data_IF_775836421516
#
_entry.id   IF_775836421516
#
_cell.length_a   1.000
_cell.length_b   1.000
_cell.length_c   1.000
_cell.angle_alpha   90.00
_cell.angle_beta   90.00
_cell.angle_gamma   90.00
#
_symmetry.space_group_name_H-M   'P 1'
#
loop_
_entity.id
_entity.type
_entity.pdbx_description
1 polymer ?
#
# COMPACT_ATOMS: atom_id res chain seq x y z
N UNK A 1 6.95 -44.12 -61.33
CA UNK A 1 7.73 -43.52 -61.89
C UNK A 1 7.98 -42.40 -61.72
N UNK A 2 8.94 -41.80 -60.49
CA UNK A 2 10.23 -40.91 -60.92
C UNK A 2 9.60 -39.91 -61.45
N UNK A 3 10.45 -38.32 -60.96
CA UNK A 3 11.34 -38.11 -60.19
C UNK A 3 10.79 -37.22 -59.22
N UNK A 4 12.21 -36.85 -58.35
CA UNK A 4 12.57 -36.43 -57.19
C UNK A 4 13.26 -35.14 -57.26
N UNK A 5 13.22 -33.47 -57.23
CA UNK A 5 14.08 -32.52 -56.80
C UNK A 5 13.98 -32.49 -55.84
N UNK A 6 15.23 -32.47 -54.85
CA UNK A 6 15.65 -31.66 -53.46
C UNK A 6 16.04 -30.18 -53.96
N UNK A 7 15.34 -29.25 -52.92
CA UNK A 7 16.19 -28.17 -52.69
C UNK A 7 16.03 -27.75 -51.06
N UNK A 8 17.53 -28.08 -50.60
CA UNK A 8 18.16 -27.46 -49.71
C UNK A 8 17.76 -26.40 -49.18
N UNK A 9 17.53 -26.13 -47.73
CA UNK A 9 17.38 -24.65 -47.18
C UNK A 9 18.73 -25.12 -45.70
N UNK A 10 18.90 -23.87 -46.33
CA UNK A 10 19.99 -23.27 -45.19
C UNK A 10 18.98 -22.26 -44.42
N UNK A 11 19.48 -22.56 -42.88
CA UNK A 11 18.79 -21.73 -42.14
C UNK A 11 19.76 -20.15 -42.16
N UNK A 12 19.23 -19.16 -42.79
CA UNK A 12 19.66 -17.68 -42.44
C UNK A 12 18.97 -17.42 -41.14
N UNK A 13 20.66 -17.42 -40.13
CA UNK A 13 21.20 -16.26 -39.37
C UNK A 13 19.92 -14.85 -39.07
N UNK A 14 18.86 -15.10 -37.71
CA UNK A 14 18.60 -13.58 -37.39
C UNK A 14 18.52 -13.46 -36.07
N UNK A 15 19.33 -13.15 -35.68
CA UNK A 15 19.73 -12.21 -34.73
C UNK A 15 18.92 -12.55 -33.21
N UNK A 16 19.16 -13.29 -32.15
CA UNK A 16 19.14 -13.05 -31.15
C UNK A 16 19.82 -12.31 -30.58
N UNK A 17 19.12 -10.69 -30.18
CA UNK A 17 19.80 -9.77 -29.62
C UNK A 17 19.94 -10.12 -28.19
N UNK A 18 20.74 -10.48 -27.40
CA UNK A 18 20.40 -10.77 -26.41
C UNK A 18 20.84 -9.24 -25.44
N UNK A 19 19.88 -9.64 -24.66
CA UNK A 19 19.42 -8.24 -23.85
C UNK A 19 20.16 -8.35 -22.46
N UNK A 20 21.37 -7.19 -22.15
CA UNK A 20 22.14 -7.60 -20.98
C UNK A 20 20.99 -7.30 -19.90
N UNK A 21 21.21 -7.65 -18.62
CA UNK A 21 20.46 -7.37 -17.58
C UNK A 21 20.24 -6.16 -17.15
N UNK A 22 21.53 -5.05 -17.51
CA UNK A 22 21.78 -3.67 -17.49
C UNK A 22 20.58 -2.81 -18.35
N UNK A 23 20.59 -3.83 -19.60
CA UNK A 23 19.23 -3.10 -20.42
C UNK A 23 17.87 -3.22 -20.49
N UNK A 24 17.54 -4.73 -19.49
CA UNK A 24 16.35 -5.13 -18.86
C UNK A 24 15.70 -4.16 -17.58
N UNK A 25 16.94 -4.26 -16.76
CA UNK A 25 16.82 -2.81 -15.29
C UNK A 25 16.68 -1.63 -16.50
N UNK A 26 17.43 -1.14 -17.10
CA UNK A 26 17.13 0.51 -17.60
C UNK A 26 15.57 0.65 -18.97
N UNK A 27 15.36 -0.74 -19.26
CA UNK A 27 14.14 -0.68 -19.92
C UNK A 27 13.22 -0.55 -19.25
N UNK A 28 13.13 -1.83 -17.49
CA UNK A 28 11.99 -1.60 -16.47
C UNK A 28 12.33 -0.30 -16.20
N UNK A 29 13.40 0.56 -15.65
CA UNK A 29 13.25 2.04 -15.50
C UNK A 29 12.66 3.09 -15.91
N UNK A 30 12.94 2.93 -17.71
CA UNK A 30 11.93 3.43 -18.67
C UNK A 30 10.57 3.28 -18.55
N UNK A 31 9.94 2.50 -17.95
CA UNK A 31 8.67 1.65 -17.94
C UNK A 31 8.00 2.31 -17.01
N UNK A 32 9.18 2.42 -16.05
CA UNK A 32 8.44 3.17 -14.68
C UNK A 32 8.01 4.84 -14.70
N UNK A 33 8.77 5.17 -16.24
CA UNK A 33 8.14 6.52 -16.37
C UNK A 33 6.83 6.66 -16.52
N UNK A 34 6.21 5.33 -16.75
CA UNK A 34 4.75 5.45 -16.03
C UNK A 34 3.85 6.29 -14.63
N UNK A 35 3.00 7.11 -14.74
CA UNK A 35 2.72 7.54 -13.13
C UNK A 35 2.36 6.13 -12.67
N UNK A 36 3.08 6.25 -11.51
CA UNK A 36 2.80 5.45 -9.99
C UNK A 36 1.70 5.42 -9.90
N UNK A 37 0.85 4.70 -9.50
CA UNK A 37 -0.29 4.42 -9.16
C UNK A 37 -1.09 4.59 -8.17
N UNK A 38 0.11 5.25 -7.17
CA UNK A 38 0.01 5.99 -5.56
C UNK A 38 -0.46 7.64 -6.26
N UNK A 39 0.44 8.10 -7.59
CA UNK A 39 -0.15 9.51 -8.30
C UNK A 39 -1.07 9.66 -8.89
N UNK A 40 -1.73 8.33 -9.51
CA UNK A 40 -3.08 7.72 -10.10
C UNK A 40 -3.85 8.18 -9.07
N UNK A 41 -4.26 7.36 -8.01
CA UNK A 41 -5.30 7.27 -6.40
C UNK A 41 -5.12 9.02 -5.84
N UNK A 42 -4.01 9.35 -5.57
CA UNK A 42 -3.58 10.98 -5.04
C UNK A 42 -4.59 12.06 -5.92
N UNK A 43 -4.50 12.03 -7.55
CA UNK A 43 -5.23 12.57 -8.43
C UNK A 43 -6.69 12.58 -8.33
N UNK A 44 -6.86 11.28 -8.48
CA UNK A 44 -8.52 10.89 -7.92
C UNK A 44 -9.30 11.76 -6.55
N UNK A 45 -8.36 11.26 -5.68
CA UNK A 45 -8.92 12.05 -4.25
C UNK A 45 -8.52 13.59 -4.49
N UNK A 46 -7.57 14.60 -4.54
CA UNK A 46 -7.55 15.84 -5.36
C UNK A 46 -8.94 16.54 -6.04
N UNK A 47 -9.26 15.66 -6.89
CA UNK A 47 -10.32 15.88 -7.63
C UNK A 47 -11.14 15.56 -6.97
N UNK A 48 -11.64 14.85 -6.29
CA UNK A 48 -12.59 14.85 -4.85
C UNK A 48 -12.68 15.55 -4.11
N UNK A 49 -11.70 16.08 -3.67
CA UNK A 49 -11.78 17.39 -2.15
C UNK A 49 -11.88 18.76 -3.07
N UNK A 50 -11.48 18.41 -4.19
CA UNK A 50 -11.81 19.96 -5.37
C UNK A 50 -13.31 19.26 -5.81
N UNK A 51 -14.00 19.21 -4.92
CA UNK A 51 -15.63 19.55 -5.29
C UNK A 51 -16.17 18.68 -6.84
N UNK A 52 -14.84 17.62 -7.14
CA UNK A 52 -14.78 17.07 -8.37
C UNK A 52 -14.66 17.38 -9.57
N UNK A 53 -14.59 18.77 -9.39
CA UNK A 53 -14.00 20.04 -9.97
C UNK A 53 -12.63 19.52 -11.48
N UNK A 54 -11.78 20.12 -12.55
CA UNK A 54 -11.19 19.78 -12.74
C UNK A 54 -10.09 20.66 -12.26
N UNK A 55 -8.91 20.40 -11.89
CA UNK A 55 -7.83 20.83 -11.20
C UNK A 55 -6.95 21.65 -11.53
N UNK A 56 -6.29 22.79 -11.47
CA UNK A 56 -5.56 23.57 -12.05
C UNK A 56 -3.91 22.89 -12.33
N UNK A 57 -2.89 23.37 -13.41
CA UNK A 57 -1.62 22.90 -13.46
C UNK A 57 -1.11 22.88 -12.03
N UNK A 58 -1.34 23.81 -11.06
CA UNK A 58 -0.36 23.56 -10.12
C UNK A 58 -1.29 22.63 -8.64
N UNK A 59 -2.30 22.11 -9.01
CA UNK A 59 -3.23 21.09 -7.97
C UNK A 59 -4.03 21.85 -7.24
N UNK A 60 -4.31 22.53 -7.61
CA UNK A 60 -5.35 23.54 -6.50
C UNK A 60 -6.43 24.13 -7.96
N UNK A 61 -7.56 24.55 -6.69
CA UNK A 61 -8.93 24.41 -7.71
C UNK A 61 -9.02 26.09 -8.18
N UNK A 62 -9.69 26.13 -9.09
CA UNK A 62 -9.53 27.47 -9.91
C UNK A 62 -10.13 28.90 -8.65
N UNK A 63 -10.76 28.13 -7.71
CA UNK A 63 -11.45 28.69 -6.56
C UNK A 63 -10.76 28.10 -5.04
N UNK A 64 -10.71 28.60 -4.12
CA UNK A 64 -10.26 28.25 -3.29
C UNK A 64 -11.72 28.20 -2.07
N UNK A 65 -12.55 27.08 -2.48
CA UNK A 65 -13.61 26.81 -1.65
C UNK A 65 -12.84 26.11 0.00
N UNK A 66 -13.22 26.90 0.74
CA UNK A 66 -13.11 25.80 2.24
C UNK A 66 -14.26 25.08 2.78
N UNK A 67 -13.90 23.60 2.87
CA UNK A 67 -14.70 22.76 3.27
C UNK A 67 -14.53 22.00 4.35
N UNK A 68 -15.52 21.14 4.18
CA UNK A 68 -15.59 20.11 5.78
C UNK A 68 -15.04 18.51 5.41
N UNK A 69 -14.21 17.97 5.73
CA UNK A 69 -13.99 16.78 4.97
C UNK A 69 -14.73 15.48 6.09
N UNK A 70 -15.90 14.56 5.64
CA UNK A 70 -16.78 13.63 6.34
C UNK A 70 -15.89 12.85 5.59
N UNK A 71 -15.93 11.72 6.47
CA UNK A 71 -15.48 9.94 6.05
C UNK A 71 -15.71 9.04 7.28
N UNK A 72 -15.97 7.75 6.48
CA UNK A 72 -16.58 6.36 7.70
C UNK A 72 -14.67 6.32 7.85
N UNK A 73 -14.32 4.58 8.64
CA UNK A 73 -13.16 4.55 9.19
C UNK A 73 -12.50 3.89 8.04
N UNK A 74 -13.38 3.56 7.25
CA UNK A 74 -12.49 2.81 6.02
C UNK A 74 -12.19 3.58 5.03
N UNK A 75 -13.07 5.00 4.85
CA UNK A 75 -11.97 5.76 3.98
C UNK A 75 -11.10 6.44 4.36
N UNK A 76 -11.18 6.97 6.15
CA UNK A 76 -9.92 7.68 6.45
C UNK A 76 -8.96 6.54 6.26
N UNK A 77 -8.79 5.20 6.41
CA UNK A 77 -7.39 4.47 6.19
C UNK A 77 -7.26 4.39 4.99
N UNK A 78 -8.11 4.63 3.87
CA UNK A 78 -7.54 4.38 2.43
C UNK A 78 -6.85 6.45 2.17
N UNK A 79 -7.21 7.25 3.45
CA UNK A 79 -6.49 8.30 2.53
C UNK A 79 -5.03 8.57 3.34
N UNK A 80 -5.19 7.66 4.86
CA UNK A 80 -3.89 7.67 5.46
C UNK A 80 -2.89 8.10 5.36
N UNK A 81 -2.81 6.81 4.42
CA UNK A 81 -1.08 6.81 3.35
C UNK A 81 -0.81 7.47 2.69
N UNK A 82 -1.96 8.28 2.15
CA UNK A 82 -1.92 9.04 0.97
C UNK A 82 -1.37 10.34 0.67
N UNK A 83 -2.33 11.54 2.12
CA UNK A 83 -2.41 12.76 2.24
C UNK A 83 -2.51 13.06 3.46
N UNK A 84 -1.55 13.78 3.65
CA UNK A 84 -1.03 14.53 5.15
C UNK A 84 -2.35 15.94 5.32
N UNK A 85 -2.03 15.74 7.05
CA UNK A 85 -2.87 16.77 7.25
C UNK A 85 -2.58 18.25 6.60
N UNK A 86 -1.48 18.43 6.13
CA UNK A 86 -0.65 19.49 5.67
C UNK A 86 -1.44 19.42 4.27
N UNK A 87 -1.96 18.79 3.73
CA UNK A 87 -1.83 18.66 2.20
C UNK A 87 -3.19 18.62 1.71
N UNK A 88 -4.66 18.05 2.92
CA UNK A 88 -5.79 18.49 3.27
C UNK A 88 -5.78 20.06 2.90
N UNK A 89 -5.29 20.39 4.17
CA UNK A 89 -5.19 22.22 4.59
C UNK A 89 -5.23 23.16 2.94
N UNK A 90 -3.99 22.74 2.41
CA UNK A 90 -3.52 22.96 0.60
C UNK A 90 -5.12 22.85 -0.43
N UNK A 91 -5.40 22.13 0.08
CA UNK A 91 -7.01 21.71 -0.81
C UNK A 91 -8.08 22.49 -0.16
N UNK A 92 -8.00 23.17 0.76
CA UNK A 92 -8.93 23.84 0.79
C UNK A 92 -9.70 23.33 2.48
N UNK A 93 -9.57 21.85 3.09
CA UNK A 93 -9.92 21.83 3.79
C UNK A 93 -9.87 21.63 4.99
N UNK A 94 -10.71 22.69 5.91
CA UNK A 94 -11.10 23.20 7.33
C UNK A 94 -11.21 22.38 8.60
N UNK A 95 -11.34 21.77 7.96
CA UNK A 95 -12.58 20.69 9.34
C UNK A 95 -12.51 19.00 8.62
N UNK A 96 -12.20 18.24 9.32
CA UNK A 96 -12.44 17.09 9.05
C UNK A 96 -12.89 15.70 9.78
N UNK A 97 -13.88 15.20 9.90
CA UNK A 97 -14.60 14.31 11.51
C UNK A 97 -14.91 13.34 10.44
N UNK A 98 -14.76 11.77 11.40
CA UNK A 98 -15.31 10.51 10.93
C UNK A 98 -17.03 10.83 11.60
N UNK A 99 -17.60 10.27 10.08
CA UNK A 99 -19.05 10.00 10.33
C UNK A 99 -20.09 9.55 11.34
N UNK A 100 -19.86 8.77 11.77
CA UNK A 100 -20.07 8.28 13.45
C UNK A 100 -20.07 8.80 14.77
N UNK A 101 -19.39 10.18 14.29
CA UNK A 101 -19.40 10.96 15.80
C UNK A 101 -20.24 12.66 15.07
N UNK A 102 -20.66 12.60 16.67
CA UNK A 102 -21.75 14.20 16.66
C UNK A 102 -20.61 15.13 16.06
N UNK A 103 -21.49 15.90 15.15
CA UNK A 103 -21.25 16.97 14.51
C UNK A 103 -21.54 18.01 15.12
N UNK A 104 -21.03 19.27 15.31
CA UNK A 104 -22.11 20.74 15.44
C UNK A 104 -21.96 21.51 14.21
N UNK A 105 -23.47 21.57 13.58
CA UNK A 105 -23.74 22.29 12.73
C UNK A 105 -22.56 23.76 12.25
N UNK A 106 -22.24 23.59 10.84
CA UNK A 106 -21.14 24.66 10.02
C UNK A 106 -21.88 25.17 8.84
N UNK A 107 -22.92 26.00 8.81
CA UNK A 107 -24.21 26.16 8.11
C UNK A 107 -23.88 27.19 6.26
N UNK A 108 -23.04 27.56 6.46
CA UNK A 108 -21.99 28.15 5.81
C UNK A 108 -21.26 27.69 4.93
N UNK A 109 -20.27 26.32 5.16
CA UNK A 109 -19.40 25.92 4.53
C UNK A 109 -20.16 24.30 4.07
N UNK A 110 -19.40 24.05 3.20
CA UNK A 110 -19.74 23.04 2.01
C UNK A 110 -19.05 21.56 2.51
N UNK A 111 -19.57 20.38 2.52
CA UNK A 111 -18.91 19.26 3.42
C UNK A 111 -18.67 18.75 1.89
N UNK A 112 -17.34 17.29 1.90
CA UNK A 112 -17.55 16.58 1.19
C UNK A 112 -17.39 15.02 1.83
N UNK A 113 -18.20 14.30 1.60
CA UNK A 113 -18.18 13.26 1.75
C UNK A 113 -17.60 11.95 1.04
N UNK A 114 -17.21 11.37 1.87
CA UNK A 114 -15.82 10.23 1.06
C UNK A 114 -16.28 8.96 2.27
N UNK A 115 -17.09 7.87 1.84
CA UNK A 115 -17.62 6.99 2.44
C UNK A 115 -17.86 5.41 1.97
N UNK A 116 -18.11 4.41 2.01
CA UNK A 116 -18.40 3.34 1.90
C UNK A 116 -19.88 3.55 1.40
N UNK A 117 -20.30 2.53 0.55
CA UNK A 117 -21.54 2.55 0.06
C UNK A 117 -22.49 1.78 0.73
N UNK A 118 -22.91 2.33 2.38
CA UNK A 118 -23.65 0.86 3.37
C UNK A 118 -24.62 1.89 3.82
N UNK A 119 -26.05 0.74 4.73
CA UNK A 119 -26.95 1.26 4.90
C UNK A 119 -26.41 2.26 6.39
N UNK A 120 -25.26 1.89 7.16
CA UNK A 120 -25.24 3.31 7.97
C UNK A 120 -25.24 4.37 7.85
N UNK A 121 -24.57 4.46 6.82
CA UNK A 121 -23.83 5.98 5.85
C UNK A 121 -24.79 6.42 5.31
N UNK A 122 -25.67 5.65 4.42
CA UNK A 122 -26.85 6.31 3.52
C UNK A 122 -27.67 6.60 4.95
N UNK A 123 -27.77 5.80 6.37
CA UNK A 123 -28.94 6.96 6.61
C UNK A 123 -28.24 8.12 7.61
N UNK A 124 -26.97 7.67 8.20
CA UNK A 124 -26.34 9.23 8.60
C UNK A 124 -26.11 10.49 7.58
N UNK A 125 -26.17 10.19 6.63
CA UNK A 125 -25.78 11.49 5.86
C UNK A 125 -27.72 12.07 5.85
N UNK A 126 -28.51 11.05 5.44
CA UNK A 126 -29.78 11.68 5.29
C UNK A 126 -30.20 12.33 6.83
N UNK A 127 -29.89 11.86 8.37
CA UNK A 127 -29.94 12.34 9.45
C UNK A 127 -29.04 14.06 9.05
N UNK A 128 -27.78 14.09 8.41
CA UNK A 128 -27.04 15.00 8.41
C UNK A 128 -27.74 16.37 8.01
N UNK A 129 -28.70 15.62 6.70
CA UNK A 129 -28.90 16.44 5.77
C UNK A 129 -30.16 17.13 6.60
N UNK A 130 -31.03 16.01 7.10
CA UNK A 130 -32.25 16.97 7.53
C UNK A 130 -32.09 18.07 8.50
N UNK A 131 -31.10 17.87 9.15
CA UNK A 131 -30.39 18.72 10.28
C UNK A 131 -29.92 19.85 9.95
N UNK A 132 -29.40 20.01 8.53
CA UNK A 132 -28.75 20.80 7.73
C UNK A 132 -27.24 21.35 8.16
N UNK A 133 -26.53 20.45 8.75
CA UNK A 133 -25.05 20.36 9.39
C UNK A 133 -24.05 20.90 8.51
N UNK A 134 -24.25 21.69 7.13
CA UNK A 134 -23.99 22.36 6.23
C UNK A 134 -24.46 22.74 5.35
N UNK A 135 -23.66 23.26 4.43
CA UNK A 135 -24.51 24.31 2.93
C UNK A 135 -25.02 23.35 2.06
N UNK A 136 -24.07 22.35 1.60
CA UNK A 136 -24.37 21.88 0.81
C UNK A 136 -23.60 20.47 1.06
N UNK A 137 -24.03 19.35 0.03
CA UNK A 137 -23.26 18.18 0.88
C UNK A 137 -22.98 17.58 -0.69
N UNK A 138 -21.99 16.99 -1.14
CA UNK A 138 -21.12 16.53 -1.93
C UNK A 138 -20.65 14.91 -1.58
N UNK A 139 -21.38 14.15 -2.15
CA UNK A 139 -21.42 13.09 -1.95
C UNK A 139 -20.24 12.04 -2.71
N UNK A 140 -19.45 11.19 -2.28
CA UNK A 140 -18.40 10.49 -2.66
C UNK A 140 -18.32 9.11 -2.09
N UNK A 141 -18.94 8.03 -2.70
CA UNK A 141 -18.79 6.91 -2.76
C UNK A 141 -17.58 6.36 -3.05
N UNK A 142 -16.77 5.08 -2.00
CA UNK A 142 -15.68 4.14 -2.10
C UNK A 142 -15.81 3.26 -4.01
N UNK A 143 -17.10 3.07 -3.91
CA UNK A 143 -17.73 2.23 -5.10
C UNK A 143 -18.77 2.63 -5.42
N UNK A 144 -19.11 1.80 -6.58
CA UNK A 144 -20.80 2.44 -6.51
C UNK A 144 -21.60 1.83 -5.96
N UNK A 145 -22.30 2.77 -5.85
CA UNK A 145 -23.49 2.79 -4.70
C UNK A 145 -24.20 1.92 -5.76
N UNK A 146 -25.02 1.03 -4.98
CA UNK A 146 -25.63 -0.04 -5.28
C UNK A 146 -27.58 0.73 -5.18
N UNK A 147 -27.75 0.20 -6.39
CA UNK A 147 -29.07 0.67 -6.64
C UNK A 147 -29.87 0.97 -5.40
N UNK A 148 -30.73 0.05 -4.95
CA UNK A 148 -31.47 -0.16 -3.92
C UNK A 148 -30.92 1.23 -2.64
N UNK A 149 -29.60 1.39 -2.59
CA UNK A 149 -29.08 2.31 -1.50
C UNK A 149 -29.14 3.72 -1.90
N UNK A 150 -29.44 3.87 -3.40
CA UNK A 150 -29.39 5.12 -3.41
C UNK A 150 -30.90 5.50 -3.60
N UNK A 151 -31.77 4.28 -3.52
CA UNK A 151 -33.59 5.14 -3.72
C UNK A 151 -33.35 5.13 -2.07
N UNK A 152 -33.07 4.71 -1.14
CA UNK A 152 -33.12 4.75 -0.10
C UNK A 152 -32.43 6.67 0.18
N UNK A 153 -31.57 6.77 -0.33
CA UNK A 153 -30.88 7.92 -0.11
C UNK A 153 -31.86 9.24 -0.52
N UNK A 154 -32.19 8.83 -1.83
CA UNK A 154 -33.55 9.62 -2.07
C UNK A 154 -34.85 9.66 -1.56
N UNK A 155 -35.56 8.95 -1.49
CA UNK A 155 -36.51 8.46 -0.65
C UNK A 155 -36.44 9.48 1.45
N UNK A 156 -35.19 9.39 1.71
CA UNK A 156 -34.76 9.77 2.61
C UNK A 156 -34.50 10.90 3.09
N UNK A 157 -33.65 11.65 1.85
CA UNK A 157 -33.98 13.11 1.50
C UNK A 157 -34.81 13.98 1.10
N UNK A 158 -35.87 13.38 0.37
CA UNK A 158 -37.06 13.36 -0.33
C UNK A 158 -38.16 13.68 1.06
N UNK A 159 -38.46 12.87 2.13
CA UNK A 159 -39.24 12.67 3.20
C UNK A 159 -38.90 14.09 4.43
N UNK A 160 -37.66 14.53 4.48
CA UNK A 160 -37.02 15.44 5.24
C UNK A 160 -36.64 16.76 4.49
N UNK A 161 -37.44 16.76 3.50
CA UNK A 161 -37.36 17.92 2.80
C UNK A 161 -35.76 18.78 2.43
N UNK A 162 -34.71 17.82 2.44
CA UNK A 162 -33.14 18.55 2.21
C UNK A 162 -32.83 18.03 0.96
N UNK A 163 -33.30 17.42 -0.18
CA UNK A 163 -33.23 16.86 -1.22
C UNK A 163 -32.15 17.83 -2.15
N UNK A 164 -32.50 19.32 -1.96
CA UNK A 164 -32.09 20.36 -2.23
C UNK A 164 -30.44 20.99 -2.01
N UNK A 165 -30.47 19.67 -0.75
CA UNK A 165 -29.04 20.01 0.17
C UNK A 165 -27.54 19.24 -0.69
N UNK A 166 -28.05 17.96 -1.52
CA UNK A 166 -27.28 17.44 -1.74
C UNK A 166 -27.09 18.06 -3.12
N UNK A 167 -25.75 18.27 -3.25
CA UNK A 167 -25.10 19.06 -4.59
C UNK A 167 -24.92 18.13 -5.88
N UNK A 168 -24.19 17.18 -5.22
CA UNK A 168 -23.47 15.44 -6.12
C UNK A 168 -23.36 14.94 -5.62
N UNK A 169 -23.65 13.51 -6.06
CA UNK A 169 -22.98 11.99 -6.00
C UNK A 169 -21.95 11.35 -6.93
N UNK A 170 -21.15 11.01 -6.37
CA UNK A 170 -20.02 10.41 -7.43
C UNK A 170 -19.71 9.14 -6.56
N UNK A 171 -19.42 8.23 -7.84
CA UNK A 171 -18.68 6.74 -7.47
C UNK A 171 -16.93 7.27 -7.78
N UNK A 172 -16.41 7.08 -6.77
CA UNK A 172 -15.29 7.38 -6.89
C UNK A 172 -13.94 6.13 -7.03
N UNK A 173 -14.29 4.96 -7.02
CA UNK A 173 -13.74 3.55 -7.33
C UNK A 173 -12.12 3.17 -6.46
N UNK A 174 -12.40 3.89 -5.60
CA UNK A 174 -10.98 3.82 -4.52
C UNK A 174 -11.43 2.94 -3.30
N UNK A 175 -11.98 1.39 -3.51
CA UNK A 175 -11.95 0.82 -2.39
C UNK A 175 -10.82 0.10 -1.96
N UNK A 176 -9.65 0.60 -2.15
CA UNK A 176 -8.65 -0.07 -1.71
C UNK A 176 -7.70 0.74 -1.21
N UNK A 177 -6.88 0.30 -0.40
CA UNK A 177 -5.73 1.09 -0.15
C UNK A 177 -4.32 0.82 -0.32
N UNK A 178 -3.23 1.81 -0.88
CA UNK A 178 -2.00 1.56 -1.08
C UNK A 178 -1.01 1.96 -0.42
N UNK A 179 -0.56 1.01 0.07
CA UNK A 179 1.12 0.99 1.21
C UNK A 179 2.49 1.30 0.49
N UNK A 180 2.56 0.80 -0.49
CA UNK A 180 3.33 1.14 -1.59
C UNK A 180 3.24 1.34 -3.02
N UNK A 181 3.84 1.81 -4.02
CA UNK A 181 3.60 2.20 -5.63
C UNK A 181 3.07 1.19 -6.37
N UNK A 182 3.48 -0.51 -5.97
CA UNK A 182 3.48 -1.59 -6.32
C UNK A 182 2.80 -2.61 -5.75
N UNK A 183 1.94 -2.26 -4.18
CA UNK A 183 1.42 -3.00 -3.25
C UNK A 183 -0.12 -2.06 -2.77
N UNK A 184 -1.00 -2.67 -3.19
CA UNK A 184 -2.28 -2.43 -2.89
C UNK A 184 -2.72 -3.72 -1.67
N UNK A 185 -4.08 -3.46 -1.11
CA UNK A 185 -4.88 -4.01 0.03
C UNK A 185 -6.20 -3.78 -0.33
N UNK A 186 -7.24 -4.59 -0.53
CA UNK A 186 -8.18 -4.35 -0.32
C UNK A 186 -8.89 -4.08 1.31
N UNK A 187 -8.20 -4.54 2.32
CA UNK A 187 -8.56 -4.60 3.44
C UNK A 187 -9.73 -5.17 4.24
N UNK A 188 -9.68 -5.84 3.66
CA UNK A 188 -11.00 -7.52 4.00
C UNK A 188 -10.23 -8.06 5.02
N UNK A 189 -10.41 -8.15 5.87
CA UNK A 189 -9.83 -8.95 6.94
C UNK A 189 -10.61 -10.51 7.00
N UNK A 190 -9.95 -11.21 7.49
CA UNK A 190 -10.21 -12.72 8.05
C UNK A 190 -11.00 -13.90 6.41
N UNK A 191 -10.58 -13.20 5.30
CA UNK A 191 -10.85 -13.93 3.90
C UNK A 191 -10.55 -14.60 4.21
N UNK A 192 -9.89 -15.38 4.60
CA UNK A 192 -8.79 -16.69 4.26
C UNK A 192 -9.69 -17.86 5.10
N UNK A 193 -10.07 -17.23 6.48
CA UNK A 193 -10.88 -17.70 7.73
C UNK A 193 -12.04 -18.40 6.88
N UNK A 194 -12.96 -17.17 6.35
CA UNK A 194 -13.90 -17.61 5.96
C UNK A 194 -14.54 -17.93 4.81
N UNK A 195 -13.45 -17.87 3.28
CA UNK A 195 -13.62 -18.72 2.46
C UNK A 195 -13.37 -20.33 2.59
N UNK A 196 -12.45 -20.50 4.03
CA UNK A 196 -12.51 -21.90 4.00
C UNK A 196 -13.11 -22.62 5.58
N UNK A 197 -14.26 -22.13 5.80
CA UNK A 197 -15.22 -22.24 7.05
C UNK A 197 -16.17 -23.26 6.54
N UNK A 198 -16.15 -24.62 7.02
CA UNK A 198 -16.43 -25.68 6.90
C UNK A 198 -18.38 -25.33 6.68
N UNK A 199 -18.52 -24.40 7.75
CA UNK A 199 -20.04 -23.61 7.75
C UNK A 199 -20.41 -22.71 7.27
N UNK A 200 -19.22 -22.22 6.18
CA UNK A 200 -20.05 -21.46 5.56
C UNK A 200 -20.70 -21.52 4.08
N UNK A 201 -22.26 -21.20 4.19
CA UNK A 201 -22.99 -21.04 3.55
C UNK A 201 -22.97 -20.15 2.01
N UNK A 202 -23.47 -21.01 1.07
CA UNK A 202 -23.23 -20.34 -0.03
C UNK A 202 -23.44 -18.68 -0.96
N UNK A 203 -24.42 -18.20 -0.27
CA UNK A 203 -24.74 -16.97 0.51
C UNK A 203 -23.69 -16.19 1.30
N UNK A 204 -22.94 -16.88 1.74
CA UNK A 204 -21.78 -16.24 2.32
C UNK A 204 -20.45 -15.88 1.45
N UNK A 205 -20.44 -16.97 0.96
CA UNK A 205 -19.12 -17.07 0.15
C UNK A 205 -19.55 -16.42 -1.28
N UNK A 206 -20.52 -15.77 -1.94
CA UNK A 206 -21.26 -15.35 -2.63
C UNK A 206 -21.14 -13.80 -2.44
N UNK A 207 -20.95 -13.17 -1.16
CA UNK A 207 -21.00 -12.25 -0.56
C UNK A 207 -19.28 -11.62 -0.21
N UNK A 208 -18.63 -12.81 0.01
CA UNK A 208 -17.31 -12.41 0.25
C UNK A 208 -16.76 -12.38 -1.30
N UNK A 209 -16.75 -13.44 -2.35
CA UNK A 209 -16.50 -12.97 -3.93
C UNK A 209 -16.88 -11.45 -4.06
N UNK A 210 -18.21 -11.15 -4.07
CA UNK A 210 -18.42 -10.09 -4.55
C UNK A 210 -17.97 -9.00 -4.12
N UNK A 211 -17.82 -8.79 -2.20
CA UNK A 211 -17.01 -7.70 -1.94
C UNK A 211 -15.29 -7.97 -2.69
N UNK A 212 -14.88 -8.85 -2.93
CA UNK A 212 -13.27 -9.19 -3.38
C UNK A 212 -13.21 -8.92 -4.92
N UNK A 213 -14.51 -8.67 -5.87
CA UNK A 213 -14.68 -8.68 -6.82
C UNK A 213 -14.79 -6.74 -7.22
N UNK A 214 -15.49 -6.48 -6.15
CA UNK A 214 -15.95 -4.65 -6.30
C UNK A 214 -14.60 -4.04 -5.83
N UNK A 215 -13.32 -4.79 -5.29
CA UNK A 215 -12.35 -4.04 -4.84
C UNK A 215 -11.58 -3.98 -5.76
N UNK A 216 -11.02 -5.28 -6.54
CA UNK A 216 -10.14 -5.28 -7.85
C UNK A 216 -11.02 -4.28 -8.90
N UNK A 217 -12.04 -4.51 -9.05
CA UNK A 217 -12.58 -3.64 -10.35
C UNK A 217 -12.67 -1.98 -9.87
N UNK A 218 -12.49 -1.82 -8.38
CA UNK A 218 -11.72 -0.45 -8.32
C UNK A 218 -10.67 -0.38 -8.76
N UNK A 219 -9.52 -0.84 -8.32
CA UNK A 219 -8.16 -1.03 -8.74
C UNK A 219 -8.04 -0.84 -10.39
N UNK A 220 -8.89 -1.44 -11.04
CA UNK A 220 -8.66 -1.48 -12.66
C UNK A 220 -9.15 -0.29 -12.72
N UNK A 221 -10.35 0.13 -12.43
CA UNK A 221 -11.21 1.29 -13.17
C UNK A 221 -9.95 2.77 -12.89
N UNK A 222 -9.58 2.29 -11.45
CA UNK A 222 -7.98 3.36 -11.14
C UNK A 222 -7.06 3.55 -12.19
N UNK A 223 -6.77 2.45 -12.77
CA UNK A 223 -5.71 2.30 -13.39
C UNK A 223 -5.82 2.31 -14.78
N UNK A 224 -7.43 2.56 -15.10
CA UNK A 224 -7.89 2.99 -16.27
C UNK A 224 -7.49 1.63 -17.25
N UNK A 225 -7.34 0.05 -16.77
CA UNK A 225 -7.08 -0.67 -17.85
C UNK A 225 -7.71 -2.50 -17.43
N UNK A 226 -8.04 -2.75 -18.90
CA UNK A 226 -8.60 -3.98 -18.76
C UNK A 226 -7.75 -5.21 -18.66
N UNK A 227 -7.59 -5.89 -18.23
CA UNK A 227 -6.38 -7.00 -18.07
C UNK A 227 -7.02 -8.10 -18.73
N UNK A 228 -5.96 -8.96 -19.03
CA UNK A 228 -6.25 -10.34 -19.56
C UNK A 228 -6.12 -11.29 -18.14
N UNK A 229 -7.40 -11.87 -17.77
CA UNK A 229 -7.72 -12.60 -16.17
C UNK A 229 -6.58 -14.24 -16.38
N UNK A 230 -6.08 -14.48 -15.09
CA UNK A 230 -5.50 -16.05 -15.28
C UNK A 230 -5.41 -15.72 -13.85
N UNK A 231 -6.42 -17.34 -13.49
CA UNK A 231 -6.34 -17.80 -11.97
C UNK A 231 -5.97 -19.28 -11.95
N UNK A 232 -5.68 -19.56 -11.08
CA UNK A 232 -5.63 -21.48 -10.95
C UNK A 232 -6.90 -21.53 -10.58
N UNK A 233 -7.34 -23.04 -11.02
CA UNK A 233 -8.57 -23.31 -11.41
C UNK A 233 -8.79 -24.52 -10.00
N UNK A 234 -10.57 -24.30 -9.63
CA UNK A 234 -10.81 -25.14 -8.64
C UNK A 234 -10.77 -24.72 -7.04
N UNK A 235 -10.84 -23.48 -7.20
CA UNK A 235 -10.68 -22.79 -5.72
C UNK A 235 -11.12 -21.09 -6.15
N UNK A 236 -11.51 -20.32 -4.69
CA UNK A 236 -11.93 -19.02 -4.63
C UNK A 236 -11.40 -18.02 -5.45
N UNK A 237 -10.05 -17.96 -6.38
CA UNK A 237 -9.61 -17.47 -7.44
C UNK A 237 -10.25 -17.70 -8.48
N UNK A 238 -10.56 -18.54 -9.30
CA UNK A 238 -11.33 -19.17 -10.02
C UNK A 238 -12.76 -18.26 -10.13
N UNK A 239 -13.62 -18.16 -8.80
CA UNK A 239 -14.90 -17.91 -8.70
C UNK A 239 -14.88 -16.40 -8.88
N UNK A 240 -13.57 -15.66 -8.15
CA UNK A 240 -13.13 -14.47 -8.47
C UNK A 240 -13.01 -13.61 -9.23
N UNK A 241 -12.32 -14.58 -10.36
CA UNK A 241 -11.63 -14.46 -11.91
C UNK A 241 -12.94 -14.49 -12.57
N UNK A 242 -14.18 -15.46 -12.78
CA UNK A 242 -15.06 -15.52 -13.58
C UNK A 242 -16.29 -14.10 -13.01
N UNK A 243 -16.23 -13.56 -11.73
CA UNK A 243 -16.83 -13.01 -11.64
C UNK A 243 -16.27 -11.48 -12.12
N UNK A 244 -15.42 -11.32 -11.80
CA UNK A 244 -14.78 -10.19 -12.59
C UNK A 244 -14.65 -9.75 -13.87
N UNK A 245 -14.38 -11.08 -14.36
CA UNK A 245 -14.35 -11.18 -15.73
C UNK A 245 -15.97 -10.38 -16.50
N UNK A 246 -16.81 -11.13 -15.91
CA UNK A 246 -18.25 -10.72 -16.53
C UNK A 246 -18.70 -8.93 -15.83
N UNK A 247 -18.40 -8.70 -14.56
CA UNK A 247 -18.28 -7.38 -14.10
C UNK A 247 -17.56 -6.20 -15.11
N UNK A 248 -16.77 -7.08 -15.76
CA UNK A 248 -15.60 -6.13 -16.47
C UNK A 248 -16.73 -6.26 -18.09
N UNK A 249 -17.04 -7.21 -18.52
CA UNK A 249 -18.00 -7.47 -20.20
C UNK A 249 -18.93 -6.50 -19.64
N UNK A 250 -19.85 -6.47 -18.48
CA UNK A 250 -21.12 -5.79 -18.45
C UNK A 250 -20.78 -4.03 -18.61
N UNK A 251 -19.53 -3.65 -17.72
CA UNK A 251 -19.32 -2.38 -17.84
C UNK A 251 -18.69 -2.30 -19.27
N UNK A 252 -18.03 -2.91 -19.69
CA UNK A 252 -17.75 -2.55 -21.19
C UNK A 252 -18.47 -2.12 -22.21
N UNK A 253 -19.39 -3.14 -21.95
CA UNK A 253 -20.93 -3.27 -22.86
C UNK A 253 -21.56 -1.65 -22.72
N UNK A 254 -21.35 -0.94 -21.22
CA UNK A 254 -22.11 0.18 -20.79
C UNK A 254 -22.09 1.58 -21.84
N UNK A 255 -22.85 2.66 -21.75
CA UNK A 255 -22.52 3.70 -22.53
C UNK A 255 -21.74 4.75 -21.70
N UNK A 256 -21.48 4.52 -20.30
CA UNK A 256 -20.41 5.60 -19.23
C UNK A 256 -19.47 4.27 -19.03
N UNK A 257 -18.74 3.82 -20.38
CA UNK A 257 -17.75 3.04 -19.70
C UNK A 257 -16.60 3.64 -19.12
N UNK A 258 -16.08 3.31 -18.02
CA UNK A 258 -14.80 3.77 -17.43
C UNK A 258 -13.51 3.75 -18.05
N UNK A 259 -13.36 2.97 -18.89
CA UNK A 259 -12.29 2.20 -19.27
C UNK A 259 -12.02 2.73 -20.74
N UNK A 260 -13.03 3.96 -22.05
CA UNK A 260 -12.56 4.44 -22.98
C UNK A 260 -12.10 5.99 -22.33
N UNK A 261 -12.12 6.85 -21.84
CA UNK A 261 -11.94 7.92 -21.15
C UNK A 261 -10.53 8.15 -21.31
N UNK A 262 -9.29 7.39 -20.64
CA UNK A 262 -8.11 7.24 -20.86
C UNK A 262 -7.60 7.18 -22.23
N UNK A 263 -8.05 6.82 -23.56
CA UNK A 263 -7.87 7.29 -24.94
C UNK A 263 -6.69 5.56 -25.21
N UNK A 264 -6.86 4.99 -24.09
CA UNK A 264 -6.27 3.46 -24.19
C UNK A 264 -6.64 2.22 -24.90
N UNK A 265 -8.47 2.53 -25.82
CA UNK A 265 -8.64 1.19 -26.68
C UNK A 265 -7.26 1.37 -28.01
N UNK A 266 -6.26 1.88 -28.05
CA UNK A 266 -5.53 2.19 -29.05
C UNK A 266 -3.52 1.44 -28.69
N UNK A 267 -4.50 0.94 -27.05
CA UNK A 267 -3.38 0.39 -26.15
C UNK A 267 -3.31 -1.42 -26.79
N UNK A 268 -4.85 -1.80 -27.11
CA UNK A 268 -4.76 -3.28 -27.64
C UNK A 268 -4.22 -3.85 -27.85
N UNK A 269 -2.60 -3.82 -28.26
CA UNK A 269 -1.20 -4.78 -28.71
C UNK A 269 -0.93 -5.05 -27.34
N UNK A 270 -0.89 -4.51 -26.09
CA UNK A 270 -0.58 -4.70 -24.40
C UNK A 270 -1.62 -4.50 -23.43
N UNK A 271 -2.23 -5.81 -23.27
CA UNK A 271 -3.24 -5.57 -22.06
C UNK A 271 -2.19 -6.45 -21.05
N UNK A 272 -2.47 -5.82 -20.06
CA UNK A 272 -1.66 -6.50 -18.78
C UNK A 272 -2.34 -7.56 -18.27
N UNK A 273 -1.67 -8.63 -17.66
CA UNK A 273 -1.65 -9.79 -17.06
C UNK A 273 -2.22 -9.84 -15.74
N UNK A 274 -3.34 -9.75 -15.03
CA UNK A 274 -4.28 -9.95 -13.51
C UNK A 274 -4.16 -11.81 -13.26
N UNK A 275 -3.15 -12.14 -12.75
CA UNK A 275 -2.49 -13.38 -11.96
C UNK A 275 -3.35 -13.61 -10.56
N UNK A 276 -4.07 -14.47 -10.65
CA UNK A 276 -5.18 -15.05 -9.57
C UNK A 276 -4.51 -15.88 -8.95
N UNK A 277 -4.20 -15.81 -7.55
CA UNK A 277 -3.53 -17.04 -6.29
C UNK A 277 -4.47 -17.18 -4.99
N UNK A 278 -4.77 -18.19 -4.93
CA UNK A 278 -5.15 -18.97 -3.57
C UNK A 278 -4.43 -18.94 -2.64
N UNK A 279 -4.15 -18.60 -1.85
CA UNK A 279 -2.69 -18.84 -0.36
C UNK A 279 -2.26 -20.03 0.20
N UNK A 280 -3.38 -20.55 -0.53
CA UNK A 280 -2.93 -22.54 -0.30
C UNK A 280 -1.49 -22.50 -1.49
N UNK A 281 -1.65 -21.55 -2.52
CA UNK A 281 -0.62 -22.30 -3.52
C UNK A 281 0.84 -21.97 -2.56
N UNK A 282 0.61 -21.18 -1.84
CA UNK A 282 2.04 -21.31 -0.96
C UNK A 282 1.74 -20.37 0.83
N UNK A 283 1.64 -21.02 1.67
CA UNK A 283 1.00 -20.95 2.67
C UNK A 283 2.51 -20.60 3.77
N UNK A 284 3.73 -21.17 3.58
CA UNK A 284 4.79 -20.53 3.98
C UNK A 284 5.43 -19.72 4.03
N UNK A 285 5.29 -18.90 3.27
CA UNK A 285 5.67 -17.69 2.85
C UNK A 285 4.93 -16.50 3.56
N UNK A 286 3.85 -16.86 3.82
CA UNK A 286 3.20 -15.79 4.93
C UNK A 286 3.19 -16.71 6.32
N UNK A 287 4.26 -17.22 6.86
CA UNK A 287 4.07 -17.54 7.94
C UNK A 287 5.80 -17.35 8.42
N UNK A 288 6.76 -17.86 7.58
CA UNK A 288 8.03 -17.87 7.63
C UNK A 288 8.52 -16.85 8.24
N UNK A 289 9.61 -16.92 9.21
CA UNK A 289 10.59 -15.71 9.43
C UNK A 289 11.46 -15.18 8.37
N UNK A 290 11.49 -13.86 8.39
CA UNK A 290 11.43 -12.72 7.35
C UNK A 290 13.10 -11.92 8.28
N UNK A 291 14.17 -12.08 7.87
CA UNK A 291 14.75 -10.68 8.48
C UNK A 291 15.90 -9.70 8.01
N UNK A 292 15.10 -9.08 6.76
CA UNK A 292 15.15 -8.24 6.27
C UNK A 292 14.31 -6.90 6.70
N UNK A 293 14.83 -5.84 6.80
CA UNK A 293 14.59 -4.74 7.59
C UNK A 293 12.89 -4.56 7.38
N UNK A 294 12.41 -4.32 6.28
CA UNK A 294 10.67 -3.79 6.31
C UNK A 294 10.02 -5.42 6.80
N UNK A 295 10.15 -6.29 6.52
CA UNK A 295 9.70 -7.55 6.71
C UNK A 295 9.66 -7.90 8.41
N UNK A 296 10.44 -7.10 9.14
CA UNK A 296 10.78 -7.13 10.32
C UNK A 296 9.90 -6.58 10.92
N UNK A 297 9.94 -5.08 10.77
CA UNK A 297 9.11 -3.99 11.35
C UNK A 297 7.71 -4.24 11.10
N UNK A 298 7.16 -4.97 10.20
CA UNK A 298 6.06 -5.03 9.93
C UNK A 298 5.47 -6.68 10.54
N UNK A 299 6.33 -7.31 10.96
CA UNK A 299 5.94 -8.36 11.65
C UNK A 299 6.02 -8.24 13.16
N UNK A 300 7.12 -7.77 13.18
CA UNK A 300 7.63 -7.22 14.89
C UNK A 300 6.91 -6.20 15.49
N UNK A 301 7.11 -4.98 14.97
CA UNK A 301 6.43 -3.69 15.32
C UNK A 301 5.03 -4.03 14.96
N UNK A 302 4.44 -4.29 14.39
CA UNK A 302 3.46 -4.02 13.79
C UNK A 302 2.72 -3.17 13.40
N UNK A 303 3.28 -2.97 11.96
CA UNK A 303 3.31 -1.47 10.83
C UNK A 303 2.21 -1.67 10.38
N UNK A 304 1.21 -1.00 10.89
CA UNK A 304 -0.32 -0.99 9.97
C UNK A 304 -0.20 0.73 9.39
N UNK A 305 -0.78 0.61 8.03
CA UNK A 305 -0.81 1.86 6.93
C UNK A 305 0.39 2.87 7.51
N UNK A 306 1.73 2.38 7.07
CA UNK A 306 2.77 3.03 7.14
C UNK A 306 2.57 3.55 8.77
N UNK A 307 2.39 2.78 9.55
CA UNK A 307 2.76 3.25 11.09
C UNK A 307 2.93 2.39 12.02
N UNK A 308 3.88 3.28 13.14
CA UNK A 308 4.28 1.98 14.28
C UNK A 308 4.34 2.92 15.62
N UNK A 309 4.42 2.39 16.39
CA UNK A 309 4.26 2.91 17.63
C UNK A 309 5.56 1.99 18.34
N UNK A 310 6.60 2.43 18.64
CA UNK A 310 7.89 2.15 19.87
C UNK A 310 7.35 2.28 21.37
N UNK A 311 7.93 1.74 22.10
CA UNK A 311 8.33 2.36 22.99
C UNK A 311 9.58 3.39 22.90
N UNK A 312 9.63 5.08 23.31
CA UNK A 312 10.30 5.95 23.50
C UNK A 312 11.03 6.29 25.13
N UNK A 313 12.18 7.31 25.31
CA UNK A 313 12.37 7.16 26.22
C UNK A 313 11.23 7.38 27.63
N UNK A 314 11.61 6.78 28.93
CA UNK A 314 10.75 7.48 29.93
C UNK A 314 9.31 6.34 29.60
N UNK A 315 9.40 5.43 28.61
CA UNK A 315 7.87 4.78 28.91
C UNK A 315 7.01 5.40 27.90
N UNK A 316 7.22 6.75 27.08
CA UNK A 316 6.11 6.94 26.20
C UNK A 316 6.32 6.39 25.03
N UNK A 317 5.10 6.29 24.13
CA UNK A 317 5.33 5.25 23.35
C UNK A 317 5.66 6.88 22.11
N UNK A 318 6.02 6.65 21.22
CA UNK A 318 6.77 7.46 19.94
C UNK A 318 5.76 6.18 18.75
N UNK A 319 5.34 7.47 18.03
CA UNK A 319 4.88 6.88 16.86
C UNK A 319 5.98 7.71 15.40
N UNK A 320 6.13 6.77 14.64
CA UNK A 320 6.47 6.76 13.49
C UNK A 320 5.64 6.22 12.49
N UNK A 321 5.98 6.94 11.27
CA UNK A 321 5.51 7.27 9.43
C UNK A 321 6.35 6.48 8.74
N UNK A 322 6.38 5.30 8.51
CA UNK A 322 7.16 4.90 7.32
C UNK A 322 6.59 4.47 5.86
N UNK A 323 6.87 5.63 4.79
CA UNK A 323 6.26 5.81 3.83
C UNK A 323 7.32 6.71 2.52
N UNK A 324 7.37 6.07 1.11
CA UNK A 324 7.68 6.39 0.49
C UNK A 324 8.57 7.79 0.74
N UNK A 325 8.19 9.12 1.21
CA UNK A 325 9.15 10.26 1.63
C UNK A 325 10.07 10.02 2.53
N UNK A 326 10.51 9.18 3.49
CA UNK A 326 11.32 8.63 3.85
C UNK A 326 12.50 8.23 3.24
N UNK A 327 13.82 8.40 3.10
CA UNK A 327 15.03 7.91 2.07
C UNK A 327 15.87 6.74 2.61
N UNK A 328 15.78 6.60 4.30
CA UNK A 328 16.04 5.85 4.27
C UNK A 328 15.82 4.38 5.27
N UNK A 329 14.08 4.05 4.59
CA UNK A 329 13.07 3.56 4.72
C UNK A 329 13.12 2.54 2.97
N UNK A 330 13.16 3.71 2.12
CA UNK A 330 13.25 3.28 0.63
C UNK A 330 14.79 2.58 0.20
N UNK A 331 15.79 2.99 0.82
CA UNK A 331 16.85 3.06 0.60
C UNK A 331 17.40 1.08 1.14
N UNK A 332 16.85 1.45 2.76
CA UNK A 332 17.57 0.06 3.18
C UNK A 332 16.57 -0.69 3.59
N UNK A 333 15.47 -0.67 3.35
CA UNK A 333 14.16 -1.59 3.69
C UNK A 333 14.08 -2.97 3.00
N UNK A 334 15.09 -3.29 1.94
CA UNK A 334 15.22 -4.93 1.57
C UNK A 334 16.46 -5.31 2.04
N UNK A 335 17.50 -4.95 2.66
CA UNK A 335 18.51 -5.34 3.31
C UNK A 335 18.59 -6.30 4.45
N UNK A 336 19.02 -7.39 4.50
CA UNK A 336 18.93 -7.91 5.90
C UNK A 336 19.26 -6.89 6.90
N UNK A 337 19.00 -7.23 8.42
CA UNK A 337 19.04 -6.30 9.56
C UNK A 337 20.33 -6.01 9.87
N UNK A 338 21.48 -7.08 9.72
CA UNK A 338 23.22 -6.20 10.29
C UNK A 338 23.12 -4.92 9.17
N UNK A 339 23.16 -5.24 7.95
CA UNK A 339 23.25 -4.43 7.03
C UNK A 339 23.17 -2.96 7.33
N UNK A 340 21.59 -2.88 7.99
CA UNK A 340 20.79 -1.73 8.21
C UNK A 340 21.50 -1.12 9.17
N UNK A 341 21.97 -1.91 10.58
CA UNK A 341 22.72 -1.11 11.53
C UNK A 341 24.32 -0.67 11.22
N UNK A 342 24.78 -1.12 9.93
CA UNK A 342 26.32 -0.80 9.85
C UNK A 342 25.66 0.71 8.71
N UNK A 343 24.54 0.77 7.92
CA UNK A 343 24.20 1.82 7.49
C UNK A 343 23.51 3.59 8.28
N UNK A 344 23.06 2.82 9.68
CA UNK A 344 22.48 3.61 10.27
C UNK A 344 24.13 4.20 10.89
N UNK A 345 24.96 3.48 10.88
CA UNK A 345 26.66 4.01 11.47
C UNK A 345 27.34 4.90 10.64
N UNK A 346 27.23 4.55 9.58
CA UNK A 346 27.46 5.33 8.03
C UNK A 346 26.81 6.54 7.58
N UNK A 347 25.83 6.57 8.47
CA UNK A 347 24.79 7.71 8.42
C UNK A 347 25.15 8.93 9.29
N UNK A 348 25.22 8.09 10.33
CA UNK A 348 25.26 8.44 11.88
C UNK A 348 26.89 9.29 11.89
N UNK A 349 28.09 8.78 11.66
CA UNK A 349 29.35 9.27 11.11
C UNK A 349 29.79 10.08 10.02
N UNK A 350 28.84 10.48 8.92
CA UNK A 350 28.97 11.37 8.17
C UNK A 350 28.27 12.57 8.64
N UNK A 351 27.43 12.31 8.83
CA UNK A 351 26.77 13.66 9.57
C UNK A 351 27.21 14.43 10.74
N UNK A 352 27.75 13.43 11.65
CA UNK A 352 28.90 13.70 12.65
C UNK A 352 29.81 14.65 11.77
N UNK A 353 30.72 14.40 10.51
CA UNK A 353 31.29 15.10 9.93
C UNK A 353 30.91 16.36 9.72
N UNK A 354 29.63 16.46 8.92
CA UNK A 354 29.27 17.45 8.07
C UNK A 354 28.80 18.61 9.19
N UNK A 355 28.12 17.93 10.23
CA UNK A 355 28.44 19.04 11.55
C UNK A 355 29.28 19.89 11.58
N UNK A 356 30.30 19.32 11.88
CA UNK A 356 31.89 19.20 12.26
C UNK A 356 32.47 20.42 11.74
N UNK A 357 32.06 20.33 10.39
CA UNK A 357 32.35 21.04 9.17
C UNK A 357 31.26 22.64 9.11
N UNK A 358 30.34 22.53 9.34
CA UNK A 358 29.31 23.86 10.07
C UNK A 358 29.64 24.23 11.10
N UNK A 359 30.09 23.92 12.03
CA UNK A 359 30.91 24.59 13.26
C UNK A 359 32.22 25.23 13.02
N UNK A 360 32.82 24.99 12.47
CA UNK A 360 34.16 25.25 11.72
C UNK A 360 34.10 26.26 10.69
N UNK A 361 33.16 26.22 9.99
CA UNK A 361 32.70 27.98 8.74
C UNK A 361 31.81 28.60 9.42
N UNK A 362 30.67 27.89 10.59
CA UNK A 362 30.53 29.30 11.54
C UNK A 362 30.56 30.05 12.30
N UNK A 363 32.06 29.98 12.54
CA UNK A 363 32.37 31.07 13.61
C UNK A 363 32.66 30.48 15.04
N UNK A 364 33.71 30.10 15.26
CA UNK A 364 33.94 29.77 16.98
C UNK A 364 33.18 31.11 17.43
N UNK A 365 32.79 31.12 18.74
CA UNK A 365 32.16 32.15 19.11
C UNK A 365 33.31 32.86 20.44
N UNK A 366 34.65 33.04 19.79
CA UNK A 366 35.68 33.42 20.87
C UNK A 366 36.58 33.90 19.88
N UNK A 367 36.70 34.00 18.49
CA UNK A 367 38.25 34.74 18.21
C UNK A 367 37.67 36.17 17.71
N UNK A 368 38.95 37.00 18.27
CA UNK A 368 39.18 38.53 17.53
C UNK A 368 38.77 38.67 16.66
N UNK A 369 38.07 39.39 16.15
CA UNK A 369 37.19 39.94 14.65
C UNK A 369 38.56 40.88 14.13
N UNK A 370 38.85 40.44 13.28
CA UNK A 370 39.88 41.58 12.12
C UNK A 370 38.89 41.98 10.99
N UNK A 371 38.97 43.12 10.84
CA UNK A 371 37.41 43.98 10.12
C UNK A 371 37.84 43.46 8.94
N UNK A 372 38.89 42.96 7.87
CA UNK A 372 39.08 43.01 6.25
C UNK A 372 38.44 41.00 5.78
N UNK A 373 37.97 40.44 6.88
CA UNK A 373 37.28 39.33 6.12
C UNK A 373 35.87 39.20 6.07
N UNK A 374 34.91 40.26 5.63
CA UNK A 374 33.87 40.52 5.83
C UNK A 374 32.58 39.74 5.08
N UNK A 375 33.26 39.71 3.54
CA UNK A 375 32.90 38.94 2.48
C UNK A 375 32.88 37.30 2.39
N UNK A 376 33.93 36.80 2.77
CA UNK A 376 34.27 35.28 2.97
C UNK A 376 33.37 34.71 4.08
N UNK A 377 33.83 35.41 5.15
CA UNK A 377 32.51 34.79 6.50
C UNK A 377 30.99 35.00 6.19
N UNK A 378 30.68 36.19 5.11
CA UNK A 378 29.19 36.20 5.37
C UNK A 378 29.32 35.13 3.66
N UNK A 379 29.41 34.62 3.26
CA UNK A 379 28.97 33.13 2.64
C UNK A 379 28.90 32.23 3.20
N UNK A 380 30.18 31.85 4.02
CA UNK A 380 29.96 30.59 4.87
C UNK A 380 28.98 30.51 5.71
N UNK A 381 28.89 31.97 6.32
CA UNK A 381 27.90 31.65 7.65
C UNK A 381 26.52 31.68 6.84
N UNK A 382 26.27 32.07 5.82
CA UNK A 382 25.06 31.92 4.58
C UNK A 382 24.55 30.49 4.44
N UNK A 383 25.60 29.90 4.08
CA UNK A 383 25.73 28.45 3.76
C UNK A 383 25.60 27.10 4.57
N UNK A 384 26.03 27.69 5.37
CA UNK A 384 26.49 27.15 7.13
C UNK A 384 24.70 27.01 7.91
N UNK A 385 24.24 28.43 7.40
CA UNK A 385 22.84 28.44 8.26
C UNK A 385 21.90 27.93 7.47
N UNK A 386 22.25 27.71 5.78
CA UNK A 386 20.77 27.00 4.96
C UNK A 386 20.79 25.94 5.23
N UNK A 387 22.34 24.96 5.44
CA UNK A 387 22.03 23.66 5.82
C UNK A 387 22.02 23.06 7.03
N UNK A 388 21.54 23.84 7.81
CA UNK A 388 20.98 23.90 9.92
C UNK A 388 19.61 22.86 9.53
N UNK A 389 18.68 23.40 8.62
CA UNK A 389 17.63 22.45 8.40
C UNK A 389 17.31 21.39 7.85
N UNK A 390 18.49 21.19 7.26
CA UNK A 390 18.26 19.93 5.71
C UNK A 390 19.38 19.11 7.26
N UNK A 391 20.21 19.43 8.11
CA UNK A 391 21.49 18.56 8.76
C UNK A 391 20.41 17.94 9.91
N UNK A 392 18.83 19.35 10.54
CA UNK A 392 17.81 18.54 11.24
C UNK A 392 17.29 17.34 10.43
N UNK A 393 16.47 17.68 9.79
CA UNK A 393 15.61 16.48 9.24
C UNK A 393 16.29 15.16 8.53
N UNK A 394 17.87 15.45 8.51
CA UNK A 394 18.95 14.22 8.41
C UNK A 394 18.77 13.39 9.58
N UNK A 395 18.99 14.56 10.63
CA UNK A 395 19.12 14.13 12.30
C UNK A 395 17.73 13.46 12.43
N UNK A 396 16.91 13.41 12.20
CA UNK A 396 15.49 13.35 12.72
C UNK A 396 15.08 11.92 11.80
N UNK A 397 15.58 11.65 10.55
CA UNK A 397 15.91 10.39 10.14
C UNK A 397 17.00 9.17 10.67
N UNK A 398 17.83 9.70 11.19
CA UNK A 398 18.36 8.83 11.57
C UNK A 398 18.41 8.44 12.76
N UNK A 399 17.91 9.63 14.04
CA UNK A 399 17.28 8.71 14.89
C UNK A 399 16.02 8.34 15.24
N UNK A 400 15.29 8.32 14.43
CA UNK A 400 13.65 7.48 13.71
C UNK A 400 14.25 6.09 13.88
N UNK A 401 15.23 6.01 12.53
CA UNK A 401 15.63 4.60 12.17
C UNK A 401 16.38 4.08 13.09
N UNK A 402 17.60 4.80 13.52
CA UNK A 402 18.13 4.20 15.52
C UNK A 402 17.39 3.67 16.43
N UNK A 403 16.18 4.48 16.90
CA UNK A 403 14.91 3.81 17.74
C UNK A 403 14.25 2.46 17.24
N UNK A 404 13.89 2.47 16.00
CA UNK A 404 13.15 1.46 15.47
C UNK A 404 14.29 0.11 15.53
N UNK A 405 15.63 0.51 15.07
CA UNK A 405 16.95 -0.95 14.91
C UNK A 405 16.69 -1.34 16.29
N UNK A 406 16.71 -0.37 17.42
CA UNK A 406 17.51 -0.40 18.65
C UNK A 406 15.81 -1.39 19.44
N UNK A 407 14.58 -1.16 19.14
CA UNK A 407 13.82 -2.01 19.28
C UNK A 407 13.57 -3.30 19.02
N UNK A 408 14.06 -2.96 17.71
CA UNK A 408 13.81 -4.46 16.94
C UNK A 408 14.90 -5.40 17.48
N UNK A 409 16.19 -5.12 17.74
CA UNK A 409 17.09 -5.69 18.37
C UNK A 409 16.72 -6.33 19.85
N UNK A 410 15.85 -5.63 20.28
CA UNK A 410 15.39 -5.89 22.16
C UNK A 410 14.71 -7.28 21.60
N UNK A 411 13.56 -7.33 20.74
CA UNK A 411 12.82 -8.01 20.49
C UNK A 411 13.51 -9.42 19.43
N UNK A 412 14.19 -9.11 18.52
CA UNK A 412 15.45 -10.16 18.35
C UNK A 412 16.54 -11.32 19.38
N UNK A 413 16.98 -10.20 20.13
CA UNK A 413 17.30 -10.68 21.37
C UNK A 413 16.68 -11.97 22.41
N UNK A 414 15.34 -11.27 22.58
CA UNK A 414 14.69 -12.09 23.33
C UNK A 414 14.26 -13.02 23.28
N UNK A 415 13.70 -12.91 21.83
CA UNK A 415 12.97 -14.63 21.19
C UNK A 415 13.74 -15.40 20.18
N UNK A 416 14.95 -15.08 20.04
CA UNK A 416 16.17 -15.70 19.48
C UNK A 416 15.44 -15.77 17.75
N UNK A 417 15.03 -14.86 17.21
CA UNK A 417 14.83 -14.39 15.74
C UNK A 417 15.72 -15.12 14.24
N UNK A 418 17.02 -14.60 15.40
CA UNK A 418 17.98 -14.93 14.27
C UNK A 418 18.42 -16.63 14.29
N UNK A 419 17.91 -17.46 15.30
CA UNK A 419 18.30 -18.60 15.19
C UNK A 419 16.99 -19.62 14.70
N UNK A 420 15.57 -18.53 14.17
CA UNK A 420 14.27 -19.28 13.66
C UNK A 420 14.63 -18.94 12.52
N UNK A 421 14.98 -18.23 11.55
CA UNK A 421 15.14 -17.31 10.23
C UNK A 421 16.46 -18.72 9.92
N UNK A 422 17.67 -19.01 10.39
CA UNK A 422 18.86 -19.70 10.16
C UNK A 422 18.11 -20.67 9.74
N UNK A 423 17.23 -21.25 10.92
CA UNK A 423 16.94 -23.08 10.91
C UNK A 423 15.78 -23.37 9.76
N UNK A 424 14.86 -22.25 9.87
CA UNK A 424 14.02 -22.17 8.84
C UNK A 424 14.62 -22.35 6.85
N UNK A 425 15.90 -21.50 7.08
CA UNK A 425 16.16 -21.43 5.74
C UNK A 425 17.33 -22.91 5.71
N UNK A 426 17.84 -23.55 6.49
CA UNK A 426 18.80 -24.27 6.56
C UNK A 426 18.17 -26.13 6.15
N UNK A 427 16.87 -25.90 6.72
CA UNK A 427 15.94 -26.98 6.79
C UNK A 427 15.12 -26.95 4.98
N UNK A 428 15.35 -25.90 4.50
CA UNK A 428 14.62 -25.84 3.35
C UNK A 428 15.14 -25.84 2.10
N UNK A 429 16.99 -25.43 2.40
CA UNK A 429 17.72 -25.42 1.64
C UNK A 429 18.10 -27.23 1.44
N UNK A 430 18.39 -27.95 2.78
CA UNK A 430 18.92 -29.36 2.74
C UNK A 430 17.44 -30.10 2.48
N UNK A 431 16.33 -29.79 2.11
CA UNK A 431 14.99 -30.56 1.65
C UNK A 431 14.58 -31.49 2.52
N UNK A 432 15.17 -31.81 3.69
CA UNK A 432 15.00 -32.41 4.71
C UNK A 432 14.14 -31.97 6.23
N UNK A 433 13.92 -32.91 6.93
CA UNK A 433 13.89 -32.36 8.46
C UNK A 433 14.59 -33.02 9.54
N UNK A 434 15.59 -32.33 10.21
CA UNK A 434 15.97 -32.93 11.17
C UNK A 434 15.03 -32.43 12.71
N UNK A 435 14.87 -34.07 13.07
CA UNK A 435 13.78 -33.74 14.05
C UNK A 435 14.48 -33.34 15.70
N UNK A 436 15.62 -33.53 15.88
CA UNK A 436 16.38 -33.17 17.05
C UNK A 436 16.53 -31.80 17.44
N UNK A 437 16.94 -31.03 16.01
CA UNK A 437 16.91 -29.66 15.31
C UNK A 437 15.45 -28.81 16.05
N UNK A 438 14.59 -29.44 15.19
CA UNK A 438 13.19 -29.31 15.21
C UNK A 438 12.64 -29.12 16.94
N UNK A 439 12.82 -30.05 17.74
CA UNK A 439 12.77 -30.10 19.25
C UNK A 439 13.93 -29.50 19.84
N UNK A 440 14.66 -29.16 19.50
CA UNK A 440 15.75 -28.28 20.00
C UNK A 440 15.06 -26.60 19.66
N UNK A 441 14.80 -26.15 18.99
CA UNK A 441 14.05 -25.06 18.60
C UNK A 441 12.78 -25.04 19.32
N UNK A 442 11.72 -25.67 19.51
CA UNK A 442 10.31 -25.88 19.90
C UNK A 442 10.88 -25.45 21.91
N UNK A 443 11.77 -25.98 22.41
CA UNK A 443 12.04 -26.27 23.77
C UNK A 443 12.98 -24.81 23.96
N UNK A 444 13.49 -24.20 22.89
CA UNK A 444 13.96 -23.05 22.99
C UNK A 444 13.61 -21.72 23.35
N UNK A 445 14.19 -20.71 23.44
CA UNK A 445 13.67 -19.02 23.15
C UNK A 445 12.42 -18.72 22.37
N UNK A 446 11.68 -17.73 22.18
CA UNK A 446 10.71 -17.46 21.39
C UNK A 446 9.15 -17.37 21.87
N UNK A 447 8.53 -16.96 21.39
CA UNK A 447 7.18 -17.05 21.57
C UNK A 447 6.06 -18.03 21.21
N UNK A 448 5.08 -18.64 21.91
CA UNK A 448 4.16 -19.29 21.41
C UNK A 448 4.07 -19.65 20.01
N UNK A 449 3.59 -18.13 19.43
CA UNK A 449 3.84 -18.01 17.89
C UNK A 449 5.29 -18.48 16.94
N UNK A 450 5.84 -18.08 17.46
CA UNK A 450 7.28 -18.28 16.80
C UNK A 450 7.43 -19.65 16.49
N UNK A 451 7.30 -20.29 17.77
CA UNK A 451 7.74 -22.03 17.72
C UNK A 451 6.18 -22.59 16.77
N UNK A 452 4.96 -21.91 16.83
CA UNK A 452 4.02 -22.51 15.99
C UNK A 452 4.32 -22.78 14.46
N UNK A 453 4.62 -21.12 14.15
CA UNK A 453 4.92 -20.55 12.72
C UNK A 453 6.26 -21.32 12.23
N UNK A 454 7.08 -21.66 13.29
CA UNK A 454 8.20 -22.33 12.49
C UNK A 454 7.91 -24.02 12.49
N UNK A 455 7.42 -24.61 13.21
CA UNK A 455 6.64 -25.62 13.08
C UNK A 455 6.05 -26.07 11.77
N UNK A 456 5.28 -24.65 11.32
CA UNK A 456 4.25 -25.23 10.34
C UNK A 456 5.20 -24.65 9.01
N UNK A 457 5.94 -24.08 8.86
CA UNK A 457 6.54 -23.73 7.92
C UNK A 457 7.56 -25.22 7.92
N UNK A 458 7.92 -25.40 8.55
CA UNK A 458 8.60 -26.52 8.15
C UNK A 458 8.10 -28.36 8.04
N UNK A 459 6.74 -28.64 8.74
CA UNK A 459 6.28 -29.52 8.22
C UNK A 459 5.06 -28.73 6.77
N UNK A 460 5.44 -28.00 5.93
CA UNK A 460 4.90 -27.87 4.90
C UNK A 460 5.81 -28.04 3.63
N UNK A 461 7.17 -28.02 4.39
CA UNK A 461 8.27 -28.81 3.31
C UNK A 461 7.64 -30.37 3.20
N UNK A 462 6.96 -31.00 3.96
CA UNK A 462 6.81 -32.36 3.91
C UNK A 462 5.69 -32.43 2.80
N UNK A 463 4.65 -31.56 2.28
CA UNK A 463 3.33 -30.98 1.79
C UNK A 463 4.29 -32.14 0.08
N UNK A 464 5.19 -31.70 -0.15
CA UNK A 464 5.92 -32.74 -1.59
C UNK A 464 6.56 -34.49 -1.28
N UNK A 465 6.91 -34.51 -0.22
CA UNK A 465 7.01 -36.06 -0.17
C UNK A 465 6.20 -36.56 0.18
N UNK A 466 4.89 -36.05 0.73
CA UNK A 466 3.75 -36.67 1.25
C UNK A 466 2.79 -37.19 0.11
N UNK A 467 2.58 -36.29 -1.18
CA UNK A 467 2.35 -36.24 -2.41
C UNK A 467 3.17 -36.92 -3.62
N UNK A 468 4.45 -37.30 -2.88
CA UNK A 468 5.14 -37.43 -3.86
C UNK A 468 4.80 -39.96 -3.60
N UNK A 469 4.80 -40.01 -2.17
CA UNK A 469 4.43 -41.17 -1.76
C UNK A 469 3.16 -41.57 -2.05
N UNK A 470 2.12 -40.76 -1.96
CA UNK A 470 1.40 -41.36 -2.51
C UNK A 470 0.33 -41.60 -3.46
N UNK A 471 1.55 -40.95 -4.53
CA UNK A 471 1.44 -41.13 -5.64
C UNK A 471 2.62 -42.74 -6.18
N UNK A 472 3.16 -43.16 -5.16
CA UNK A 472 3.88 -43.93 -5.40
C UNK A 472 2.96 -45.41 -4.48
N UNK A 473 2.17 -44.77 -3.92
CA UNK A 473 1.14 -45.73 -3.11
C UNK A 473 -0.07 -46.34 -4.28
N UNK A 474 -0.68 -45.36 -5.08
CA UNK A 474 -1.62 -45.08 -6.17
C UNK A 474 -1.12 -46.13 -7.47
N UNK A 475 0.53 -46.32 -7.59
CA UNK A 475 0.77 -47.24 -8.66
C UNK A 475 0.96 -48.50 -7.92
N UNK A 476 0.98 -48.99 -6.93
CA UNK A 476 1.20 -50.25 -6.53
C UNK A 476 -0.26 -50.71 -6.16
#
# INVERSE_FOLDING_TARGET
>A
MATSSERSCTPSSKLHTSMTVRQAVHKLRLYRKNVSFITKDKKCIIRMLNLNQPVNSTGTANDEVYKILIYDKFCQNILSPLIHVKDLRKHGVTLYFLIDKDRKPVHDVPAVYFVQPNQSNIQRIVADASRSLYDSFHLNFSASIPRPLLEDLASGTLNSDSIHKISKVYDQYLEFMLLEDNLFSLSQKSTYVQLNDPSAGDKEIEDIIERIVSGLFCVLATLAVVPIIRCLRSGPAEMVASALDQKLRDHLLSKNNLFSESGSFASSFQRPILCMFDRNFELSAAIQHDFRYRPLVHDILRLKLNRLSVPGEKGRMKSYELDRSDPFWMANGSLEFPEVAVEIETQLNTYKKDVDEVNRTGGTAGAEFDGTDLIGNTKHLMNAVNSLPELTERKQVIDKHTNIATVLLGEIKERSLDSYVKKENDMMLRGGIDRNELLAVLKGKGTKMDKLRFAISILSLLKPLIQQKQKQWKQQ
#
